data_IF_921069026444
#
_entry.id   IF_921069026444
#
_cell.length_a   1.000
_cell.length_b   1.000
_cell.length_c   1.000
_cell.angle_alpha   90.00
_cell.angle_beta   90.00
_cell.angle_gamma   90.00
#
_symmetry.space_group_name_H-M   'P 1'
#
loop_
_entity.id
_entity.type
_entity.pdbx_description
1 polymer ?
#
# COMPACT_ATOMS: atom_id res chain seq x y z
N UNK A 1 -43.89 -19.36 -17.07
CA UNK A 1 -43.65 -18.04 -17.08
C UNK A 1 -44.77 -17.75 -16.75
N UNK A 2 -44.78 -17.22 -15.44
CA UNK A 2 -46.31 -16.83 -14.58
C UNK A 2 -45.85 -15.16 -14.40
N UNK A 3 -46.70 -14.22 -15.37
CA UNK A 3 -45.85 -12.73 -16.24
C UNK A 3 -46.85 -12.10 -14.99
N UNK A 4 -46.17 -11.17 -13.68
CA UNK A 4 -46.78 -10.76 -13.15
C UNK A 4 -47.61 -8.91 -13.71
N UNK A 5 -48.61 -9.37 -14.18
CA UNK A 5 -49.96 -8.66 -14.26
C UNK A 5 -49.18 -7.29 -13.56
N UNK A 6 -49.24 -6.07 -13.96
CA UNK A 6 -48.86 -4.55 -13.34
C UNK A 6 -49.66 -3.36 -14.50
N UNK A 7 -51.16 -3.55 -13.50
CA UNK A 7 -52.03 -2.76 -13.92
C UNK A 7 -52.46 -0.97 -13.29
N UNK A 8 -51.89 0.12 -14.26
CA UNK A 8 -51.63 1.16 -14.23
C UNK A 8 -53.21 1.40 -14.18
N UNK A 9 -53.45 2.62 -12.82
CA UNK A 9 -54.90 3.00 -12.71
C UNK A 9 -55.18 4.63 -12.72
N UNK A 10 -55.05 5.27 -14.03
CA UNK A 10 -54.80 7.07 -13.84
C UNK A 10 -56.32 7.24 -12.95
N UNK A 11 -56.01 8.45 -12.44
CA UNK A 11 -56.79 9.04 -12.06
C UNK A 11 -58.17 9.57 -13.43
N UNK A 12 -59.19 9.39 -13.51
CA UNK A 12 -60.16 10.04 -14.69
C UNK A 12 -61.33 9.73 -14.12
N UNK A 13 -62.34 10.51 -14.60
CA UNK A 13 -63.95 10.46 -14.96
C UNK A 13 -64.58 9.81 -14.56
N UNK A 14 -63.98 8.56 -15.48
CA UNK A 14 -64.82 7.42 -15.47
C UNK A 14 -63.64 6.50 -14.40
N UNK A 15 -63.95 6.01 -13.46
CA UNK A 15 -62.76 5.32 -12.99
C UNK A 15 -62.63 4.00 -13.05
N UNK A 16 -61.87 3.21 -14.03
CA UNK A 16 -61.57 1.75 -14.00
C UNK A 16 -61.45 1.22 -12.83
N UNK A 17 -62.10 0.06 -12.35
CA UNK A 17 -61.74 -0.59 -10.97
C UNK A 17 -61.19 -1.62 -11.45
N UNK A 18 -60.02 -2.73 -10.32
CA UNK A 18 -59.33 -3.66 -10.45
C UNK A 18 -59.84 -4.58 -9.60
N UNK A 19 -60.02 -5.97 -10.10
CA UNK A 19 -60.78 -7.00 -8.92
C UNK A 19 -59.64 -7.75 -9.15
N UNK A 20 -59.09 -8.65 -7.99
CA UNK A 20 -58.45 -9.72 -7.60
C UNK A 20 -59.55 -10.90 -7.82
N UNK A 21 -59.40 -11.53 -9.06
CA UNK A 21 -59.97 -12.84 -9.15
C UNK A 21 -59.72 -13.80 -8.45
N UNK A 22 -58.10 -14.33 -8.36
CA UNK A 22 -57.60 -15.21 -7.88
C UNK A 22 -56.18 -14.61 -7.37
N UNK A 23 -55.79 -15.18 -5.30
CA UNK A 23 -54.40 -15.07 -4.91
C UNK A 23 -54.58 -13.57 -4.75
N UNK A 24 -53.76 -12.53 -4.48
CA UNK A 24 -53.51 -11.52 -3.89
C UNK A 24 -52.58 -10.24 -4.78
N UNK A 25 -52.63 -9.39 -4.57
CA UNK A 25 -51.96 -7.95 -5.41
C UNK A 25 -52.00 -7.07 -4.56
N UNK A 26 -50.51 -6.22 -4.76
CA UNK A 26 -50.12 -5.19 -4.04
C UNK A 26 -51.04 -3.63 -4.14
N UNK A 27 -51.15 -3.19 -3.60
CA UNK A 27 -51.59 -1.44 -4.39
C UNK A 27 -50.17 -0.41 -3.76
N UNK A 28 -49.99 0.39 -4.51
CA UNK A 28 -49.01 1.21 -4.76
C UNK A 28 -49.71 2.85 -5.06
N UNK A 29 -49.05 3.99 -4.38
CA UNK A 29 -49.56 5.05 -4.77
C UNK A 29 -48.29 5.46 -5.65
N UNK A 30 -48.32 5.99 -7.07
CA UNK A 30 -47.47 6.75 -7.92
C UNK A 30 -47.07 7.68 -7.34
N UNK A 31 -45.88 8.33 -6.46
CA UNK A 31 -45.97 9.76 -6.55
C UNK A 31 -44.35 9.72 -7.25
N UNK A 32 -44.25 11.21 -7.78
CA UNK A 32 -43.19 11.70 -8.86
C UNK A 32 -42.13 11.84 -7.96
N UNK A 33 -41.73 12.04 -6.65
CA UNK A 33 -40.80 12.13 -5.73
C UNK A 33 -40.43 11.12 -4.78
N UNK A 34 -41.68 9.99 -4.39
CA UNK A 34 -41.19 8.82 -3.78
C UNK A 34 -40.95 7.86 -5.06
N UNK A 35 -41.35 7.37 -5.89
CA UNK A 35 -41.68 6.79 -6.60
C UNK A 35 -43.01 5.82 -6.24
N UNK A 36 -42.78 4.43 -5.72
CA UNK A 36 -44.08 3.79 -5.29
C UNK A 36 -44.05 3.57 -4.07
N UNK A 37 -45.12 3.70 -3.40
CA UNK A 37 -45.57 4.25 -2.03
C UNK A 37 -46.50 2.82 -1.81
N UNK A 38 -46.31 2.18 -0.98
CA UNK A 38 -47.24 1.30 -0.49
C UNK A 38 -48.41 1.30 0.14
N UNK A 39 -49.44 1.38 -0.41
CA UNK A 39 -50.91 1.61 0.46
C UNK A 39 -51.07 0.52 0.83
N UNK A 40 -51.06 -0.75 0.74
CA UNK A 40 -51.84 -2.28 1.00
C UNK A 40 -51.86 -3.37 0.29
N UNK A 41 -52.34 -4.58 0.85
CA UNK A 41 -52.19 -5.58 -0.15
C UNK A 41 -53.85 -6.33 0.04
N UNK A 42 -54.57 -6.75 -0.99
CA UNK A 42 -55.81 -7.06 -1.47
C UNK A 42 -56.00 -8.68 -1.75
N UNK A 43 -56.69 -9.31 -0.90
CA UNK A 43 -56.41 -10.70 -1.50
C UNK A 43 -58.11 -10.63 -2.36
N UNK A 44 -57.97 -12.22 -2.88
CA UNK A 44 -59.22 -12.43 -3.77
C UNK A 44 -60.41 -12.07 -3.34
N UNK A 45 -61.23 -11.64 -4.34
CA UNK A 45 -62.50 -11.35 -4.39
C UNK A 45 -62.82 -9.53 -4.07
N UNK A 46 -61.81 -9.05 -3.48
CA UNK A 46 -61.28 -7.20 -3.14
C UNK A 46 -61.37 -6.78 -4.78
N UNK A 47 -61.37 -5.45 -4.68
CA UNK A 47 -61.83 -4.48 -5.73
C UNK A 47 -61.22 -3.23 -5.32
N UNK A 48 -59.69 -2.96 -6.41
CA UNK A 48 -59.28 -1.47 -5.91
C UNK A 48 -59.99 -0.95 -7.15
N UNK A 49 -61.02 0.41 -6.46
CA UNK A 49 -60.98 1.64 -7.30
C UNK A 49 -60.13 2.38 -7.93
N UNK A 50 -60.13 2.86 -9.23
CA UNK A 50 -59.30 4.06 -9.37
C UNK A 50 -59.74 5.13 -8.60
N UNK A 51 -58.66 6.04 -8.15
CA UNK A 51 -58.49 7.49 -7.48
C UNK A 51 -59.32 8.41 -8.28
N UNK A 52 -60.03 9.35 -7.87
CA UNK A 52 -61.14 10.09 -8.50
C UNK A 52 -60.25 11.55 -8.94
N UNK A 53 -60.91 12.21 -10.04
CA UNK A 53 -60.01 13.47 -10.49
C UNK A 53 -59.06 14.31 -9.52
N UNK A 54 -57.84 14.12 -9.99
CA UNK A 54 -56.80 15.22 -8.78
C UNK A 54 -56.11 14.08 -7.97
N UNK A 55 -56.28 12.84 -7.71
CA UNK A 55 -56.12 11.95 -6.91
C UNK A 55 -54.49 11.61 -7.65
N UNK A 56 -53.52 10.43 -6.87
CA UNK A 56 -52.15 9.83 -7.41
C UNK A 56 -52.59 8.79 -8.29
N UNK A 57 -52.23 8.36 -8.88
CA UNK A 57 -52.06 7.09 -10.02
C UNK A 57 -52.00 5.86 -9.09
N UNK A 58 -52.47 5.09 -8.70
CA UNK A 58 -52.69 3.59 -8.32
C UNK A 58 -51.86 2.54 -9.14
N UNK A 59 -51.12 1.91 -8.88
CA UNK A 59 -50.76 0.65 -9.35
C UNK A 59 -51.01 -0.82 -8.67
N UNK A 60 -51.72 -1.44 -9.22
CA UNK A 60 -51.91 -2.53 -8.97
C UNK A 60 -51.05 -3.71 -9.29
N UNK A 61 -49.98 -4.20 -8.36
CA UNK A 61 -49.16 -5.41 -8.76
C UNK A 61 -49.68 -6.50 -8.39
N UNK A 62 -50.03 -7.78 -9.51
CA UNK A 62 -50.61 -9.10 -8.79
C UNK A 62 -49.16 -9.90 -8.34
N UNK A 63 -49.28 -10.68 -7.50
CA UNK A 63 -48.36 -11.36 -6.39
C UNK A 63 -48.21 -12.30 -7.50
N UNK A 64 -47.52 -13.66 -7.35
CA UNK A 64 -46.78 -14.90 -7.76
C UNK A 64 -48.61 -15.60 -7.86
N UNK A 65 -48.74 -15.84 -9.38
CA UNK A 65 -49.73 -16.93 -9.14
C UNK A 65 -51.25 -16.10 -9.03
N UNK A 66 -51.33 -15.76 -8.65
CA UNK A 66 -52.33 -13.84 -8.75
C UNK A 66 -53.01 -13.54 -9.87
N UNK A 67 -54.35 -14.02 -10.34
CA UNK A 67 -55.05 -12.99 -11.70
C UNK A 67 -55.68 -12.17 -11.24
N UNK A 68 -55.90 -10.82 -11.72
CA UNK A 68 -56.59 -9.48 -11.75
C UNK A 68 -57.32 -9.44 -13.14
N UNK A 69 -58.34 -8.96 -12.98
CA UNK A 69 -59.35 -8.43 -13.84
C UNK A 69 -59.78 -6.98 -14.10
N UNK A 70 -59.89 -6.43 -14.70
CA UNK A 70 -59.95 -4.84 -14.88
C UNK A 70 -61.84 -4.62 -14.90
N UNK A 71 -62.59 -4.28 -14.33
CA UNK A 71 -63.86 -4.07 -14.22
C UNK A 71 -64.99 -2.39 -14.50
N UNK A 72 -65.57 -2.12 -14.93
CA UNK A 72 -66.21 -1.47 -15.77
C UNK A 72 -66.76 -0.63 -14.29
N UNK A 73 -66.92 1.01 -14.68
CA UNK A 73 -67.02 1.23 -13.89
C UNK A 73 -68.80 1.49 -12.63
N UNK A 74 -69.11 1.09 -13.90
CA UNK A 74 -70.84 0.99 -13.96
C UNK A 74 -71.05 0.13 -12.88
N UNK A 75 -70.10 -0.91 -12.16
CA UNK A 75 -70.56 -2.19 -11.63
C UNK A 75 -69.99 -1.89 -10.11
N UNK A 76 -69.77 -0.71 -10.11
CA UNK A 76 -68.77 -0.51 -8.53
C UNK A 76 -69.62 -0.67 -7.23
N UNK A 77 -71.30 -0.36 -7.76
CA UNK A 77 -72.33 -0.49 -6.83
C UNK A 77 -72.47 -2.05 -5.96
N UNK A 78 -72.23 -3.15 -7.46
CA UNK A 78 -72.74 -4.52 -6.91
C UNK A 78 -71.63 -5.42 -6.56
N UNK A 79 -70.56 -4.37 -6.68
CA UNK A 79 -68.68 -5.24 -5.57
C UNK A 79 -68.85 -4.68 -4.61
N UNK A 80 -69.77 -4.23 -3.79
CA UNK A 80 -69.50 -3.49 -2.42
C UNK A 80 -68.83 -4.55 -1.33
N UNK A 81 -69.09 -5.36 -0.92
CA UNK A 81 -68.20 -6.25 -0.24
C UNK A 81 -66.10 -6.75 -0.99
N UNK A 82 -66.43 -6.29 -1.97
CA UNK A 82 -64.80 -6.58 -2.33
C UNK A 82 -63.98 -5.09 -2.18
N UNK A 83 -64.73 -4.15 -2.51
CA UNK A 83 -63.99 -2.64 -1.90
C UNK A 83 -64.10 -2.29 -0.36
N UNK A 84 -64.94 -2.68 0.32
CA UNK A 84 -64.89 -3.04 1.92
C UNK A 84 -63.49 -3.63 2.18
N UNK A 85 -62.94 -5.23 1.64
CA UNK A 85 -61.71 -5.66 1.95
C UNK A 85 -60.60 -4.73 1.28
N UNK A 86 -60.61 -4.25 0.36
CA UNK A 86 -59.61 -2.98 -0.29
C UNK A 86 -59.47 -1.72 0.70
N UNK A 87 -60.58 -1.24 1.11
CA UNK A 87 -61.03 -0.14 2.66
C UNK A 87 -59.66 -0.39 3.64
N UNK A 88 -60.38 -1.97 4.08
CA UNK A 88 -59.63 -2.46 5.11
C UNK A 88 -58.27 -2.59 4.92
N UNK A 89 -57.77 -2.97 4.14
CA UNK A 89 -55.89 -3.11 3.90
C UNK A 89 -55.57 -2.07 3.96
N UNK A 90 -56.31 -0.96 3.34
CA UNK A 90 -55.24 0.73 3.05
C UNK A 90 -55.47 1.03 4.79
N UNK A 91 -56.67 1.08 5.52
CA UNK A 91 -57.07 1.08 6.85
C UNK A 91 -55.52 0.82 7.60
N UNK A 92 -55.05 -0.62 7.38
CA UNK A 92 -54.12 -1.98 8.29
C UNK A 92 -53.56 -0.78 7.88
N UNK A 93 -52.34 -0.15 6.66
CA UNK A 93 -50.63 0.29 6.67
C UNK A 93 -51.20 1.67 6.30
N UNK A 94 -51.87 2.34 6.26
CA UNK A 94 -52.09 3.82 6.58
C UNK A 94 -52.22 4.55 7.46
N UNK A 95 -53.16 3.63 8.53
CA UNK A 95 -53.19 3.99 9.91
C UNK A 95 -54.38 5.20 10.20
N UNK A 96 -53.90 5.95 10.83
CA UNK A 96 -54.20 7.32 11.39
C UNK A 96 -54.81 8.11 10.06
N UNK A 97 -54.26 7.61 8.87
CA UNK A 97 -54.47 8.47 7.96
C UNK A 97 -55.50 8.11 6.78
N UNK A 98 -56.19 6.93 7.16
CA UNK A 98 -56.91 6.21 6.48
C UNK A 98 -58.72 6.35 7.15
N UNK A 99 -58.47 7.01 8.59
CA UNK A 99 -59.71 6.55 9.82
C UNK A 99 -60.90 7.29 9.09
N UNK A 100 -60.61 8.04 7.91
CA UNK A 100 -61.86 8.63 7.13
C UNK A 100 -62.23 7.69 6.26
N UNK A 101 -61.70 6.29 5.72
CA UNK A 101 -62.21 5.50 4.91
C UNK A 101 -63.19 4.59 5.64
N UNK A 102 -63.53 4.54 6.68
CA UNK A 102 -64.08 3.67 7.34
C UNK A 102 -65.57 3.62 7.48
N UNK A 103 -66.12 3.04 7.09
CA UNK A 103 -67.94 3.09 7.36
C UNK A 103 -68.23 3.95 5.99
N UNK A 104 -67.54 4.11 5.46
CA UNK A 104 -67.91 5.21 4.01
C UNK A 104 -68.66 4.61 3.00
N UNK A 105 -69.48 4.65 2.40
CA UNK A 105 -70.44 4.66 0.98
C UNK A 105 -69.62 3.90 0.05
N UNK A 106 -70.07 2.54 -0.55
CA UNK A 106 -68.96 2.61 -2.40
C UNK A 106 -68.02 3.42 -2.79
N UNK A 107 -69.59 4.57 -3.00
CA UNK A 107 -69.39 5.39 -4.25
C UNK A 107 -68.56 6.69 -4.05
N UNK A 108 -68.14 6.65 -2.61
CA UNK A 108 -67.56 8.10 -2.11
C UNK A 108 -65.94 8.05 -2.02
N UNK A 109 -65.98 6.66 -1.79
CA UNK A 109 -64.22 6.02 -1.57
C UNK A 109 -63.24 6.33 -2.45
N UNK A 110 -63.45 6.76 -3.82
CA UNK A 110 -62.56 6.98 -4.80
C UNK A 110 -62.25 8.62 -3.99
N UNK A 111 -63.11 9.69 -3.66
CA UNK A 111 -62.77 10.69 -3.30
C UNK A 111 -62.02 11.07 -2.15
N UNK A 112 -62.63 10.30 -1.27
CA UNK A 112 -61.71 10.46 0.02
C UNK A 112 -60.31 9.35 -0.35
N UNK A 113 -60.10 8.96 -1.15
CA UNK A 113 -59.11 8.17 -1.10
C UNK A 113 -58.04 9.33 -1.79
N UNK A 114 -58.46 10.02 -3.03
CA UNK A 114 -57.89 11.42 -3.44
C UNK A 114 -57.17 12.36 -2.23
N UNK A 115 -57.78 12.36 -1.51
CA UNK A 115 -57.83 13.47 0.07
C UNK A 115 -56.14 12.47 0.66
N UNK A 116 -56.72 11.61 1.18
CA UNK A 116 -55.97 10.87 1.95
C UNK A 116 -54.66 10.55 1.76
N UNK A 117 -54.32 9.74 0.54
CA UNK A 117 -52.97 9.42 -0.46
C UNK A 117 -52.17 10.32 -0.30
N UNK A 118 -52.18 11.74 -0.74
CA UNK A 118 -51.17 12.67 -0.79
C UNK A 118 -50.43 13.43 0.21
N UNK A 119 -51.81 13.12 1.50
CA UNK A 119 -51.54 13.48 2.80
C UNK A 119 -50.18 12.19 3.50
N UNK A 120 -50.51 10.99 2.84
CA UNK A 120 -49.70 10.11 3.83
C UNK A 120 -48.51 10.03 3.16
N UNK A 121 -48.02 10.51 1.62
CA UNK A 121 -47.02 10.33 1.08
C UNK A 121 -45.86 11.81 1.30
N UNK A 122 -47.06 12.65 1.60
CA UNK A 122 -46.59 13.81 2.49
C UNK A 122 -45.42 13.78 4.11
N UNK A 123 -46.34 12.62 4.62
CA UNK A 123 -45.94 12.30 5.98
C UNK A 123 -44.68 11.62 5.79
N UNK A 124 -44.45 10.84 4.77
CA UNK A 124 -43.19 9.45 4.29
C UNK A 124 -42.22 10.16 3.98
N UNK A 125 -42.55 11.48 3.13
CA UNK A 125 -41.66 12.44 2.09
C UNK A 125 -40.91 13.26 3.42
N UNK A 126 -41.10 13.75 3.97
CA UNK A 126 -40.71 14.09 5.93
C UNK A 126 -39.39 13.82 6.50
N UNK A 127 -40.31 12.13 6.55
CA UNK A 127 -39.43 11.34 7.40
C UNK A 127 -38.21 11.07 6.83
N UNK A 128 -38.29 10.68 5.66
CA UNK A 128 -37.30 10.23 4.76
C UNK A 128 -36.17 11.05 4.66
N UNK A 129 -36.74 12.30 4.54
CA UNK A 129 -35.48 13.75 4.63
C UNK A 129 -35.01 13.87 5.79
N UNK A 130 -35.51 13.65 6.87
CA UNK A 130 -35.21 13.73 8.18
C UNK A 130 -33.97 12.69 8.75
N UNK A 131 -34.18 11.50 8.47
CA UNK A 131 -33.56 10.41 8.55
C UNK A 131 -32.12 10.41 7.91
N UNK A 132 -31.99 11.10 6.63
CA UNK A 132 -30.98 11.31 5.80
C UNK A 132 -30.18 12.40 6.52
N UNK A 133 -30.76 13.79 6.69
CA UNK A 133 -30.24 14.71 7.02
C UNK A 133 -29.45 14.39 8.60
N UNK A 134 -29.68 13.31 9.11
CA UNK A 134 -28.96 12.91 10.46
C UNK A 134 -28.05 11.83 10.35
N UNK A 135 -27.91 11.01 9.17
CA UNK A 135 -27.11 10.35 8.97
C UNK A 135 -25.46 11.20 8.32
N UNK A 136 -26.19 12.25 7.34
CA UNK A 136 -25.15 13.02 6.97
C UNK A 136 -24.31 13.84 8.08
N UNK A 137 -25.34 13.94 9.15
CA UNK A 137 -24.41 14.59 10.44
C UNK A 137 -23.58 14.09 10.90
N UNK A 138 -23.81 12.54 11.14
CA UNK A 138 -23.10 11.69 12.03
C UNK A 138 -21.50 11.53 10.64
N UNK A 139 -22.18 11.29 9.92
CA UNK A 139 -21.15 10.51 8.65
C UNK A 139 -19.73 12.15 8.90
N UNK A 140 -20.38 12.47 8.60
CA UNK A 140 -19.38 14.47 8.93
C UNK A 140 -18.51 14.55 10.00
N UNK A 141 -18.53 13.95 11.15
CA UNK A 141 -18.23 14.31 12.85
C UNK A 141 -17.32 13.12 12.72
N UNK A 142 -17.49 11.40 11.86
CA UNK A 142 -16.65 10.49 12.17
C UNK A 142 -15.88 10.95 11.09
N UNK A 143 -15.82 11.49 9.83
CA UNK A 143 -14.52 11.98 8.91
C UNK A 143 -13.74 13.33 9.31
N UNK A 144 -13.94 13.92 10.41
CA UNK A 144 -13.57 14.96 11.16
C UNK A 144 -12.51 14.47 11.95
N UNK A 145 -13.02 13.14 12.45
CA UNK A 145 -11.93 12.30 13.57
C UNK A 145 -11.16 11.62 12.30
N UNK A 146 -11.47 10.92 11.73
CA UNK A 146 -10.44 10.05 10.98
C UNK A 146 -9.38 11.36 10.52
N UNK A 147 -9.64 12.40 9.75
CA UNK A 147 -8.78 14.05 9.26
C UNK A 147 -8.07 14.19 10.38
N UNK A 148 -8.54 14.13 11.71
CA UNK A 148 -7.43 14.65 12.70
C UNK A 148 -6.77 13.57 12.84
N UNK A 149 -6.95 12.56 13.14
CA UNK A 149 -6.28 11.23 13.40
C UNK A 149 -5.04 10.99 12.10
N UNK A 150 -5.39 10.95 10.92
CA UNK A 150 -4.53 11.38 9.67
C UNK A 150 -3.22 12.38 9.67
N UNK A 151 -3.93 13.45 10.18
CA UNK A 151 -2.68 14.66 10.76
C UNK A 151 -2.07 14.63 12.22
N UNK A 152 -2.76 14.22 12.94
CA UNK A 152 -1.57 13.94 13.59
C UNK A 152 -0.59 12.69 14.08
N UNK A 153 -0.97 11.62 13.06
CA UNK A 153 0.51 10.97 12.93
C UNK A 153 1.12 11.33 11.70
N UNK A 154 0.75 11.89 10.96
CA UNK A 154 1.64 12.62 10.02
C UNK A 154 2.78 13.76 10.61
N UNK A 155 1.91 14.68 11.50
CA UNK A 155 2.64 15.51 12.18
C UNK A 155 3.69 15.01 12.97
N UNK A 156 3.77 13.83 13.59
CA UNK A 156 4.13 12.69 14.43
C UNK A 156 5.52 12.38 13.56
N UNK A 157 5.50 11.40 12.39
CA UNK A 157 6.03 11.23 11.83
C UNK A 157 6.77 12.22 10.87
N UNK A 158 6.81 13.73 10.92
CA UNK A 158 7.34 14.70 10.16
C UNK A 158 8.55 14.89 11.42
N UNK A 159 7.86 15.39 12.67
CA UNK A 159 8.91 15.68 13.92
C UNK A 159 9.75 14.52 14.34
N UNK A 160 9.47 12.94 14.29
CA UNK A 160 10.15 12.33 14.27
C UNK A 160 11.24 12.12 12.76
N UNK A 161 10.93 12.36 11.78
CA UNK A 161 12.03 12.16 10.76
C UNK A 161 13.32 13.36 11.00
N UNK A 162 12.36 14.90 11.38
CA UNK A 162 13.10 16.10 11.71
C UNK A 162 13.70 15.60 12.93
N UNK A 163 13.82 15.09 14.02
CA UNK A 163 14.90 14.26 15.39
C UNK A 163 15.91 13.52 14.08
N UNK A 164 15.33 12.57 13.34
CA UNK A 164 16.41 11.40 13.07
C UNK A 164 17.51 12.50 12.04
N UNK A 165 17.06 13.16 11.36
CA UNK A 165 18.34 14.43 10.98
C UNK A 165 19.36 14.91 11.54
N UNK A 166 18.90 15.10 12.70
CA UNK A 166 19.42 16.13 14.05
C UNK A 166 20.58 15.21 14.58
N UNK A 167 20.43 13.83 15.12
CA UNK A 167 21.08 13.29 16.02
C UNK A 167 22.72 12.78 15.23
N UNK A 168 23.31 13.46 16.11
CA UNK A 168 24.77 13.46 15.84
C UNK A 168 25.17 11.51 15.50
N UNK A 169 24.74 10.61 16.44
CA UNK A 169 25.29 9.33 15.94
C UNK A 169 24.71 8.95 14.82
N UNK A 170 23.29 9.02 14.49
CA UNK A 170 22.43 8.65 13.23
C UNK A 170 23.04 9.31 12.14
N UNK A 171 23.38 10.56 12.49
CA UNK A 171 24.11 10.77 11.21
C UNK A 171 25.37 10.24 10.95
N UNK A 172 26.23 10.11 11.83
CA UNK A 172 27.70 9.40 11.56
C UNK A 172 27.42 7.96 10.78
N UNK A 173 26.63 6.32 11.89
CA UNK A 173 25.89 5.80 11.33
C UNK A 173 25.33 6.20 9.66
N UNK A 174 24.73 7.13 9.26
CA UNK A 174 24.59 7.07 7.72
C UNK A 174 25.57 7.57 7.05
N UNK A 175 26.80 7.96 7.01
CA UNK A 175 27.80 8.18 6.40
C UNK A 175 28.48 6.87 6.45
N UNK A 176 28.47 6.18 7.38
CA UNK A 176 28.96 4.42 7.29
C UNK A 176 28.26 3.64 6.44
N UNK A 177 27.18 4.00 6.60
CA UNK A 177 25.92 3.11 5.61
C UNK A 177 25.87 3.70 3.89
N UNK A 178 26.20 4.73 3.72
CA UNK A 178 26.47 5.42 2.82
C UNK A 178 28.02 4.77 2.16
N UNK A 179 29.02 4.36 2.82
CA UNK A 179 29.88 3.71 2.46
C UNK A 179 30.38 2.55 2.45
N UNK A 180 29.12 1.76 3.12
CA UNK A 180 29.08 -0.02 3.08
C UNK A 180 27.88 -0.33 2.46
N UNK A 181 27.11 0.25 1.84
CA UNK A 181 25.64 -0.35 1.07
C UNK A 181 24.41 -0.22 2.01
N UNK A 182 24.96 0.14 3.24
CA UNK A 182 23.36 -0.44 4.61
C UNK A 182 22.65 1.09 4.55
N UNK A 183 20.77 1.01 5.29
CA UNK A 183 20.21 1.72 5.57
C UNK A 183 20.23 1.81 6.68
N UNK A 184 20.18 2.82 7.74
CA UNK A 184 19.80 3.30 9.11
C UNK A 184 18.36 3.72 9.20
N UNK A 185 17.55 2.66 9.94
CA UNK A 185 16.68 2.92 10.67
C UNK A 185 16.59 3.07 12.14
N UNK A 186 16.02 4.11 12.70
CA UNK A 186 15.65 4.26 13.93
C UNK A 186 14.79 3.84 14.45
N UNK A 187 14.84 3.08 15.55
CA UNK A 187 13.98 2.83 16.61
C UNK A 187 12.91 3.89 17.07
N UNK A 188 10.90 3.71 17.29
CA UNK A 188 10.19 4.15 17.83
C UNK A 188 10.26 4.26 19.23
N UNK A 189 10.96 5.81 20.09
CA UNK A 189 11.14 5.54 20.99
C UNK A 189 13.02 5.57 22.21
N UNK A 190 13.66 6.06 20.92
CA UNK A 190 15.32 5.73 21.66
C UNK A 190 14.65 7.35 22.57
N UNK A 191 15.13 7.79 23.53
CA UNK A 191 15.72 8.50 24.75
C UNK A 191 16.62 9.39 23.86
N UNK A 192 16.70 10.33 23.42
CA UNK A 192 17.73 11.08 23.36
C UNK A 192 18.79 11.86 23.83
N UNK A 193 18.26 11.65 25.55
CA UNK A 193 19.17 11.84 27.22
C UNK A 193 20.28 11.17 26.97
N UNK A 194 20.07 9.56 26.46
CA UNK A 194 21.62 8.63 26.62
C UNK A 194 22.42 9.13 25.97
N UNK A 195 23.82 8.09 26.39
CA UNK A 195 25.12 8.85 26.28
C UNK A 195 24.81 8.34 24.70
N UNK A 196 25.53 9.10 23.63
CA UNK A 196 25.59 7.89 22.09
C UNK A 196 26.04 6.76 22.39
N UNK A 197 27.12 6.32 22.89
CA UNK A 197 27.67 4.77 22.94
C UNK A 197 26.71 3.42 23.36
N UNK A 198 25.71 4.39 24.76
CA UNK A 198 24.86 3.76 25.34
C UNK A 198 23.55 2.82 24.26
N UNK A 199 22.94 4.33 23.38
CA UNK A 199 22.07 4.09 22.05
C UNK A 199 22.80 3.10 21.02
N UNK A 200 23.83 2.66 20.71
CA UNK A 200 24.05 2.34 19.43
C UNK A 200 23.97 0.84 19.25
N UNK A 201 23.74 0.27 20.46
CA UNK A 201 22.81 -1.09 21.04
C UNK A 201 21.12 -1.41 20.07
N UNK A 202 20.94 0.16 20.64
CA UNK A 202 19.10 -0.04 20.34
C UNK A 202 19.23 0.56 19.15
N UNK A 203 19.91 1.47 18.30
CA UNK A 203 19.63 1.74 16.78
C UNK A 203 20.63 0.97 16.09
N UNK A 204 21.34 0.04 15.98
CA UNK A 204 22.00 -1.03 15.56
C UNK A 204 20.52 -2.38 15.69
N UNK A 205 20.37 -2.74 16.62
CA UNK A 205 18.88 -3.75 16.40
C UNK A 205 17.87 -3.47 15.49
N UNK A 206 17.19 -2.24 15.97
CA UNK A 206 16.14 -1.50 14.78
C UNK A 206 16.60 -1.47 13.15
N UNK A 207 17.99 -0.91 13.07
CA UNK A 207 18.41 -1.02 11.77
C UNK A 207 18.86 -2.01 11.27
N UNK A 208 18.35 -3.34 11.97
CA UNK A 208 19.12 -5.12 11.91
C UNK A 208 20.86 -4.95 11.52
N UNK A 209 21.29 -4.42 11.76
CA UNK A 209 22.77 -4.18 11.95
C UNK A 209 23.64 -4.85 12.74
N UNK A 210 24.94 -5.75 12.40
CA UNK A 210 25.61 -6.47 13.06
C UNK A 210 26.78 -5.52 13.57
N UNK A 211 27.29 -5.20 15.01
CA UNK A 211 28.89 -4.82 15.05
C UNK A 211 29.73 -5.77 15.68
N UNK A 212 30.63 -5.51 15.79
CA UNK A 212 31.65 -5.65 16.69
C UNK A 212 32.61 -4.66 17.41
N UNK A 213 32.67 -4.55 18.40
CA UNK A 213 33.87 -3.74 18.85
C UNK A 213 35.45 -4.52 18.99
N UNK A 214 35.91 -2.99 18.46
CA UNK A 214 37.27 -3.49 17.78
C UNK A 214 38.09 -2.47 18.41
N UNK A 215 39.48 -3.00 18.94
CA UNK A 215 40.49 -2.26 19.18
C UNK A 215 41.24 -1.64 18.31
N UNK A 216 41.24 0.08 18.38
CA UNK A 216 42.20 0.63 17.14
C UNK A 216 43.72 0.45 17.82
N UNK A 217 44.43 0.45 17.29
CA UNK A 217 46.42 0.09 17.06
C UNK A 217 46.79 1.36 17.11
N UNK A 218 47.82 1.42 17.31
CA UNK A 218 48.13 3.39 16.84
C UNK A 218 48.45 3.56 15.75
N UNK A 219 48.53 2.46 14.96
CA UNK A 219 48.64 2.91 13.26
C UNK A 219 47.34 2.52 12.32
N UNK A 220 46.11 2.67 12.99
CA UNK A 220 45.27 2.32 12.22
C UNK A 220 44.54 3.48 10.99
N UNK A 221 45.37 4.79 11.27
CA UNK A 221 45.23 5.65 9.74
C UNK A 221 45.84 4.74 8.74
N UNK A 222 45.92 3.52 8.54
CA UNK A 222 46.46 3.14 7.39
C UNK A 222 45.48 1.81 6.83
N UNK A 223 45.42 2.70 5.27
CA UNK A 223 44.60 2.16 4.16
C UNK A 223 43.67 0.70 4.79
N UNK A 224 42.45 -0.04 5.57
CA UNK A 224 41.51 -1.25 5.22
C UNK A 224 40.51 -1.04 4.70
N UNK A 225 40.08 -2.06 4.71
CA UNK A 225 39.24 -2.46 3.85
C UNK A 225 37.64 -2.01 4.49
N UNK A 226 37.65 -1.59 5.98
CA UNK A 226 36.51 -1.75 6.28
C UNK A 226 36.29 -0.13 7.33
N UNK A 227 34.84 0.67 6.81
CA UNK A 227 34.67 1.94 7.89
C UNK A 227 34.54 1.38 8.99
N UNK A 228 34.63 2.48 10.39
CA UNK A 228 34.60 2.24 11.82
C UNK A 228 33.89 3.74 12.36
N UNK A 229 33.04 3.08 13.58
CA UNK A 229 32.57 4.15 13.92
C UNK A 229 33.26 4.10 15.32
N UNK A 230 33.57 5.43 15.37
CA UNK A 230 34.62 5.76 17.15
C UNK A 230 34.05 6.62 18.07
N UNK A 231 34.31 7.07 18.76
CA UNK A 231 33.95 7.74 19.91
C UNK A 231 35.37 8.36 20.00
N UNK A 232 35.16 9.98 20.34
CA UNK A 232 36.26 10.88 20.76
C UNK A 232 36.20 11.01 22.64
N UNK A 233 37.71 10.72 22.69
CA UNK A 233 37.83 10.90 24.34
C UNK A 233 37.35 12.53 24.66
N UNK A 234 36.34 12.16 25.03
CA UNK A 234 35.53 13.86 25.41
C UNK A 234 34.29 13.46 26.47
N UNK A 235 34.18 14.08 27.34
CA UNK A 235 32.99 14.28 27.84
C UNK A 235 31.78 13.53 27.46
N UNK A 236 31.44 14.31 26.41
CA UNK A 236 30.10 13.73 25.45
C UNK A 236 30.39 12.54 25.06
N UNK A 237 31.68 12.10 24.57
CA UNK A 237 31.57 11.13 23.59
C UNK A 237 31.25 11.02 22.35
N UNK A 238 31.75 12.35 21.84
CA UNK A 238 31.26 12.60 20.21
C UNK A 238 31.53 11.38 19.51
N UNK A 239 30.82 11.09 18.34
CA UNK A 239 30.17 9.89 17.64
C UNK A 239 31.41 10.37 16.43
N UNK A 240 32.19 9.97 16.09
CA UNK A 240 33.15 10.12 14.68
C UNK A 240 33.26 8.65 13.63
N UNK A 241 32.57 9.27 12.21
CA UNK A 241 32.90 8.03 11.76
C UNK A 241 33.73 7.89 10.72
N UNK A 242 34.65 7.31 11.02
CA UNK A 242 36.18 6.88 9.81
C UNK A 242 35.49 6.04 8.38
N UNK A 243 35.27 6.54 7.72
CA UNK A 243 34.89 6.36 6.31
C UNK A 243 36.45 6.10 5.08
N UNK A 244 36.66 4.63 5.16
CA UNK A 244 38.23 4.11 4.36
C UNK A 244 37.64 5.01 2.78
N UNK A 245 39.22 5.71 2.50
CA UNK A 245 39.47 6.23 1.04
C UNK A 245 40.56 5.83 0.83
N UNK A 246 40.99 6.50 -0.53
CA UNK A 246 42.37 5.59 -1.24
C UNK A 246 43.50 5.67 -0.72
N UNK A 247 44.14 6.40 0.19
CA UNK A 247 45.08 6.50 0.64
C UNK A 247 45.24 6.85 2.43
N UNK A 248 43.95 5.72 3.03
CA UNK A 248 43.58 6.15 4.70
C UNK A 248 42.19 6.70 4.85
N UNK A 249 41.82 7.21 5.43
CA UNK A 249 40.61 7.46 6.46
C UNK A 249 40.32 9.09 6.27
N UNK A 250 38.61 9.25 6.06
CA UNK A 250 37.60 10.76 6.73
C UNK A 250 37.28 10.59 7.65
N UNK A 251 37.47 11.46 8.43
CA UNK A 251 36.49 11.52 9.56
C UNK A 251 35.66 12.08 9.44
N UNK A 252 34.40 11.89 9.84
CA UNK A 252 33.11 13.22 9.81
C UNK A 252 32.97 13.02 11.50
N UNK A 253 33.52 14.64 11.91
CA UNK A 253 33.33 14.66 13.58
C UNK A 253 31.34 15.25 13.78
N UNK A 254 30.71 14.53 14.28
CA UNK A 254 29.37 15.08 14.01
C UNK A 254 28.47 15.29 13.20
N UNK A 255 27.65 16.21 13.27
CA UNK A 255 27.01 16.79 11.98
C UNK A 255 27.53 17.30 11.06
N UNK A 256 29.03 17.37 11.32
CA UNK A 256 29.80 17.87 9.99
C UNK A 256 29.37 17.27 8.70
N UNK A 257 28.76 18.36 7.85
CA UNK A 257 28.82 17.77 6.60
C UNK A 257 30.27 17.70 5.68
N UNK A 258 31.24 18.52 6.41
CA UNK A 258 32.52 17.93 5.91
C UNK A 258 33.43 16.55 6.38
N UNK A 259 34.57 16.48 5.45
CA UNK A 259 35.01 15.42 5.60
C UNK A 259 36.45 15.98 6.14
N UNK A 260 36.93 15.67 7.47
CA UNK A 260 38.20 15.92 8.00
C UNK A 260 39.38 14.77 7.38
N UNK A 261 40.47 15.44 7.59
CA UNK A 261 41.63 14.29 7.08
C UNK A 261 41.23 14.00 8.25
N UNK A 262 41.97 12.88 8.38
CA UNK A 262 42.55 11.85 9.65
C UNK A 262 44.15 12.80 9.82
N UNK A 263 44.01 13.52 10.90
CA UNK A 263 45.48 13.56 11.32
C UNK A 263 46.25 13.25 12.25
N UNK A 264 47.70 13.23 12.98
CA UNK A 264 47.83 12.50 14.27
C UNK A 264 47.24 13.13 15.78
N UNK A 265 46.78 14.70 15.60
CA UNK A 265 46.09 14.62 16.47
C UNK A 265 44.43 14.10 16.65
N UNK A 266 43.84 13.88 15.80
CA UNK A 266 42.53 13.58 15.63
C UNK A 266 42.78 11.50 16.10
N UNK A 267 43.72 11.32 16.23
CA UNK A 267 44.51 9.64 16.13
C UNK A 267 44.39 9.85 17.35
N UNK A 268 44.86 10.64 18.36
CA UNK A 268 45.01 10.58 19.55
C UNK A 268 43.67 11.05 20.68
N UNK A 269 42.72 11.41 19.94
CA UNK A 269 41.87 11.94 20.54
C UNK A 269 40.74 10.74 20.08
N UNK A 270 40.65 10.20 19.17
CA UNK A 270 39.76 9.04 19.49
C UNK A 270 40.32 7.63 20.25
N UNK A 271 39.15 7.34 20.89
CA UNK A 271 38.99 6.55 21.96
C UNK A 271 39.68 5.51 21.30
N UNK A 272 40.60 4.04 22.18
CA UNK A 272 41.26 2.93 21.89
C UNK A 272 39.92 1.96 21.44
N UNK A 273 38.74 2.24 21.61
CA UNK A 273 37.57 1.31 20.69
C UNK A 273 36.91 2.06 19.98
N UNK A 274 36.32 1.09 19.03
CA UNK A 274 36.00 1.46 17.41
C UNK A 274 35.02 0.52 17.50
N UNK A 275 33.80 0.55 16.75
CA UNK A 275 33.06 -0.09 16.15
C UNK A 275 32.75 -0.62 14.48
N UNK A 276 33.00 -2.04 14.16
CA UNK A 276 33.14 -2.48 13.02
C UNK A 276 31.23 -2.92 12.68
N UNK A 277 30.98 -2.39 11.43
CA UNK A 277 29.91 -2.83 10.76
C UNK A 277 30.06 -3.54 9.84
N UNK A 278 28.99 -4.72 10.12
CA UNK A 278 29.10 -6.19 9.40
C UNK A 278 27.27 -5.42 7.86
N UNK A 279 27.74 -5.10 6.86
CA UNK A 279 26.16 -5.06 5.72
C UNK A 279 25.24 -5.97 5.94
N UNK A 280 24.20 -5.95 6.25
CA UNK A 280 23.31 -6.92 6.60
C UNK A 280 22.70 -7.65 5.02
N UNK A 281 22.65 -8.17 4.53
CA UNK A 281 22.20 -8.94 3.63
C UNK A 281 20.59 -8.44 3.61
N UNK A 282 19.81 -7.38 2.44
CA UNK A 282 18.76 -6.72 2.64
C UNK A 282 17.41 -7.44 3.46
N UNK A 283 17.26 -7.29 4.43
CA UNK A 283 15.57 -8.17 4.91
C UNK A 283 14.38 -8.25 4.36
N UNK A 284 14.51 -7.33 3.47
CA UNK A 284 13.20 -6.58 2.78
C UNK A 284 13.32 -7.68 2.15
N UNK A 285 13.92 -8.02 1.09
CA UNK A 285 14.07 -8.33 -0.23
C UNK A 285 15.05 -10.06 -0.49
N UNK A 286 14.22 -11.67 -0.97
CA UNK A 286 14.86 -12.25 -1.38
C UNK A 286 16.23 -12.11 -2.09
N UNK A 287 17.18 -12.26 -1.34
CA UNK A 287 18.66 -11.92 -1.59
C UNK A 287 18.90 -12.13 -3.10
N UNK A 288 19.34 -11.24 -4.18
CA UNK A 288 19.23 -11.39 -5.67
C UNK A 288 20.61 -12.33 -6.13
N UNK A 289 20.97 -12.85 -6.72
CA UNK A 289 23.05 -13.04 -7.21
C UNK A 289 23.19 -12.17 -7.41
N UNK A 290 22.69 -10.97 -8.18
CA UNK A 290 23.27 -9.56 -8.41
C UNK A 290 23.80 -9.04 -7.17
N UNK A 291 22.65 -8.99 -5.75
CA UNK A 291 23.16 -8.44 -4.58
C UNK A 291 24.47 -8.88 -4.27
N UNK A 292 24.55 -10.40 -4.21
CA UNK A 292 25.92 -11.40 -3.90
C UNK A 292 27.09 -10.91 -4.69
N UNK A 293 26.91 -10.98 -6.30
CA UNK A 293 27.73 -10.04 -6.97
C UNK A 293 28.33 -8.36 -6.27
N UNK A 294 27.28 -7.44 -6.19
CA UNK A 294 27.53 -6.44 -6.33
C UNK A 294 28.28 -6.04 -4.73
N UNK A 295 27.90 -6.92 -3.35
CA UNK A 295 28.69 -6.90 -2.42
C UNK A 295 30.03 -7.60 -2.65
N UNK A 296 30.17 -8.40 -3.06
CA UNK A 296 31.52 -9.26 -3.77
C UNK A 296 32.74 -8.27 -4.35
N UNK A 297 32.07 -7.15 -4.92
CA UNK A 297 32.65 -6.73 -5.61
C UNK A 297 32.98 -5.20 -5.33
N UNK A 298 32.63 -4.67 -4.17
CA UNK A 298 32.50 -3.58 -3.32
C UNK A 298 33.52 -4.22 -2.44
N UNK A 299 34.88 -2.83 -2.69
CA UNK A 299 35.96 -3.19 -1.89
C UNK A 299 36.78 -4.33 -2.12
N UNK A 300 36.65 -4.93 -3.00
CA UNK A 300 37.43 -6.10 -3.84
C UNK A 300 38.04 -5.89 -5.13
N UNK A 301 37.62 -4.88 -5.60
CA UNK A 301 38.09 -4.92 -7.28
C UNK A 301 39.59 -4.52 -7.43
N UNK A 302 40.26 -4.77 -6.52
CA UNK A 302 42.20 -4.89 -6.64
C UNK A 302 42.57 -5.88 -6.67
N UNK A 303 41.41 -6.76 -6.05
CA UNK A 303 41.82 -8.04 -6.02
C UNK A 303 41.60 -8.98 -7.48
N UNK A 304 40.19 -8.73 -8.11
CA UNK A 304 39.84 -9.45 -8.96
C UNK A 304 40.67 -8.68 -10.24
N UNK A 305 41.20 -7.67 -10.19
CA UNK A 305 41.93 -7.26 -11.36
C UNK A 305 43.17 -7.79 -11.21
N UNK A 306 43.72 -7.99 -10.04
CA UNK A 306 45.24 -8.93 -9.79
C UNK A 306 44.40 -10.60 -10.51
N UNK A 307 43.60 -11.52 -9.97
CA UNK A 307 43.55 -12.46 -10.24
C UNK A 307 43.21 -12.88 -11.93
N UNK A 308 42.28 -11.71 -12.44
CA UNK A 308 42.48 -11.57 -13.92
C UNK A 308 43.40 -11.68 -14.38
N UNK A 309 44.43 -10.41 -13.94
CA UNK A 309 45.80 -10.52 -14.55
C UNK A 309 46.89 -11.73 -14.64
N UNK A 310 46.36 -12.43 -13.15
CA UNK A 310 47.11 -13.51 -13.37
C UNK A 310 46.69 -14.57 -14.32
N UNK A 311 45.42 -14.97 -14.25
CA UNK A 311 44.89 -15.85 -14.90
C UNK A 311 44.91 -15.59 -16.63
N UNK A 312 44.96 -13.83 -16.80
CA UNK A 312 45.58 -13.88 -18.15
C UNK A 312 47.11 -14.00 -18.88
N UNK A 313 48.06 -14.02 -17.69
CA UNK A 313 49.14 -14.28 -17.95
C UNK A 313 48.92 -15.93 -18.03
N UNK A 314 48.46 -16.80 -17.18
CA UNK A 314 48.27 -18.06 -17.11
C UNK A 314 48.00 -18.62 -18.43
N UNK A 315 46.86 -17.90 -18.65
CA UNK A 315 46.35 -18.05 -19.94
C UNK A 315 47.29 -17.83 -21.83
N UNK A 316 48.50 -16.95 -21.08
CA UNK A 316 49.06 -16.33 -22.60
C UNK A 316 50.39 -17.47 -22.25
N UNK A 317 50.88 -18.03 -21.25
CA UNK A 317 51.66 -19.24 -20.95
C UNK A 317 51.50 -20.29 -21.64
N UNK A 318 50.23 -20.72 -21.05
CA UNK A 318 49.38 -21.93 -22.23
C UNK A 318 49.41 -22.56 -23.56
N UNK A 319 49.02 -20.43 -24.11
CA UNK A 319 49.13 -20.35 -25.65
C UNK A 319 50.63 -20.73 -26.10
N UNK A 320 51.56 -20.40 -25.50
CA UNK A 320 52.81 -20.59 -26.01
C UNK A 320 53.54 -22.06 -26.56
N UNK A 321 53.40 -23.01 -25.29
CA UNK A 321 53.03 -24.51 -26.32
C UNK A 321 52.53 -24.58 -27.68
N UNK A 322 51.88 -24.36 -27.92
CA UNK A 322 51.08 -24.67 -29.05
C UNK A 322 51.51 -23.95 -30.18
N UNK A 323 52.13 -22.82 -29.72
CA UNK A 323 52.55 -21.44 -30.72
C UNK A 323 53.92 -22.43 -31.48
N UNK A 324 54.86 -22.64 -30.37
CA UNK A 324 56.04 -23.27 -30.40
C UNK A 324 55.99 -24.26 -30.86
N UNK A 325 55.33 -25.00 -30.94
CA UNK A 325 54.85 -26.81 -31.78
C UNK A 325 54.35 -26.16 -33.00
N UNK A 326 53.42 -25.41 -33.43
CA UNK A 326 53.43 -24.86 -34.39
C UNK A 326 54.57 -23.94 -34.78
N UNK A 327 55.27 -23.38 -34.72
CA UNK A 327 56.82 -22.94 -35.27
C UNK A 327 57.74 -23.65 -35.76
N UNK A 328 58.13 -25.10 -34.79
CA UNK A 328 58.62 -26.06 -35.00
C UNK A 328 58.21 -27.09 -36.00
N UNK A 329 56.73 -27.34 -36.19
CA UNK A 329 56.10 -27.73 -37.12
C UNK A 329 56.66 -26.92 -38.21
N UNK A 330 56.53 -25.94 -38.47
CA UNK A 330 56.15 -24.83 -39.74
C UNK A 330 57.13 -24.22 -40.15
N UNK A 331 58.58 -23.97 -39.46
CA UNK A 331 59.35 -23.25 -39.67
C UNK A 331 60.92 -24.08 -39.25
N UNK A 332 61.06 -24.64 -38.34
CA UNK A 332 62.45 -25.46 -37.62
C UNK A 332 62.09 -26.79 -38.88
N UNK A 333 61.60 -27.50 -39.18
CA UNK A 333 62.10 -28.41 -39.95
C UNK A 333 62.27 -28.27 -41.46
N UNK A 334 61.79 -26.82 -42.53
CA UNK A 334 62.84 -26.28 -43.41
C UNK A 334 64.31 -25.51 -43.15
N UNK A 335 64.67 -24.99 -42.16
CA UNK A 335 65.57 -24.33 -42.14
C UNK A 335 66.77 -24.51 -40.93
N UNK A 336 66.98 -25.44 -40.21
CA UNK A 336 68.17 -26.00 -39.43
C UNK A 336 68.42 -25.12 -38.30
N UNK A 337 67.51 -23.67 -38.30
CA UNK A 337 68.61 -22.56 -37.14
C UNK A 337 67.94 -22.90 -35.73
N UNK A 338 69.05 -23.61 -34.55
CA UNK A 338 68.65 -23.82 -33.51
C UNK A 338 68.77 -22.58 -32.29
N UNK A 339 69.60 -21.75 -32.74
CA UNK A 339 69.63 -21.06 -31.66
C UNK A 339 68.64 -19.59 -31.62
N UNK A 340 67.83 -19.42 -32.77
CA UNK A 340 66.84 -18.47 -32.39
C UNK A 340 65.63 -19.12 -31.27
N UNK A 341 65.72 -20.31 -31.35
CA UNK A 341 64.72 -21.00 -30.45
C UNK A 341 65.11 -21.09 -29.04
N UNK A 342 66.38 -20.87 -28.87
CA UNK A 342 67.08 -21.74 -27.59
C UNK A 342 66.96 -19.88 -26.71
N UNK A 343 66.97 -19.28 -27.81
CA UNK A 343 66.94 -17.60 -27.15
C UNK A 343 65.30 -17.37 -26.52
N UNK A 344 64.50 -17.58 -27.44
CA UNK A 344 62.89 -17.60 -27.51
C UNK A 344 62.99 -18.36 -26.28
N UNK A 345 62.85 -19.45 -25.85
CA UNK A 345 62.56 -20.16 -24.42
C UNK A 345 63.28 -19.43 -23.24
N UNK A 346 64.67 -19.12 -23.32
CA UNK A 346 65.02 -17.92 -22.60
C UNK A 346 64.44 -17.37 -21.92
N UNK A 347 64.12 -16.26 -22.76
CA UNK A 347 63.35 -15.07 -22.31
C UNK A 347 62.20 -15.92 -21.81
N UNK A 348 61.18 -16.47 -21.84
CA UNK A 348 60.16 -17.11 -21.71
C UNK A 348 60.45 -17.48 -20.09
N UNK A 349 61.23 -18.27 -20.02
CA UNK A 349 61.60 -18.67 -18.31
C UNK A 349 61.87 -17.44 -17.60
N UNK A 350 62.55 -16.08 -18.03
CA UNK A 350 63.07 -15.01 -17.06
C UNK A 350 61.65 -14.14 -17.02
N UNK A 351 61.23 -14.12 -18.09
CA UNK A 351 59.80 -13.00 -17.72
C UNK A 351 58.80 -14.06 -16.57
N UNK A 352 58.86 -15.42 -16.90
CA UNK A 352 58.36 -16.26 -15.79
C UNK A 352 58.76 -16.14 -14.42
N UNK A 353 60.33 -16.39 -14.21
CA UNK A 353 60.31 -15.95 -12.69
C UNK A 353 60.43 -14.45 -12.36
N UNK A 354 60.46 -13.58 -13.17
CA UNK A 354 60.16 -12.31 -12.91
C UNK A 354 59.05 -12.22 -12.50
N UNK A 355 57.62 -12.77 -13.09
CA UNK A 355 56.40 -12.54 -12.48
C UNK A 355 55.83 -13.61 -11.41
N UNK A 356 56.88 -14.67 -10.88
CA UNK A 356 56.67 -15.37 -10.40
C UNK A 356 57.10 -14.70 -8.63
N UNK A 357 58.40 -13.82 -8.97
CA UNK A 357 59.23 -13.11 -8.07
C UNK A 357 58.27 -11.73 -7.47
N UNK A 358 57.42 -11.63 -8.37
CA UNK A 358 56.56 -10.32 -7.80
C UNK A 358 55.36 -11.06 -6.97
N UNK A 359 54.65 -12.01 -7.45
CA UNK A 359 53.38 -12.78 -6.50
C UNK A 359 54.43 -12.62 -5.13
N UNK A 360 55.44 -12.97 -4.65
CA UNK A 360 56.21 -13.28 -3.19
C UNK A 360 55.92 -12.74 -2.44
N UNK A 361 56.07 -11.14 -3.14
CA UNK A 361 56.39 -9.73 -2.22
C UNK A 361 55.07 -9.18 -2.02
N UNK A 362 53.58 -9.56 -2.60
CA UNK A 362 52.66 -8.99 -1.91
C UNK A 362 52.08 -10.20 -1.61
#
# INVERSE_FOLDING_TARGET
MSVRDEIDLPASPNPVAVQVVTGSADVFAIDGELGQVPLGTVGAGGVVPAASEGGCVLRVVSRLESTCASIDPVDLGEHGDGIALFTAAVVGRMGAFATPLQGIAPQEVPDVLAQAVPAYVQHLSTDRLARRSRQRQLDQQDREDEFNRLAANIAGQQARDFSLHDDVLITALQRIGDAQGFTVTAPPGVSLDLKPSDRLPGLAHASGLRYRPVRLSPEWDKPRSSSFLAFLDDEAGTPVALVTHRRGYRAFLGTSLRPERVTPELVQRVGGMAFEFTTPLSRTRAATWRDLVRVAMTGTGRSWAIILTMAALVAVLGLVTPIVTKFIIGVAVPEKSVPLIVQAGITLVIVAFAAGGFSMVM
#
